data_IF_136793909439
#
_entry.id   IF_136793909439
#
_cell.length_a   1.000
_cell.length_b   1.000
_cell.length_c   1.000
_cell.angle_alpha   90.00
_cell.angle_beta   90.00
_cell.angle_gamma   90.00
#
_symmetry.space_group_name_H-M   'P 1'
#
loop_
_entity.id
_entity.type
_entity.pdbx_description
1 polymer ?
#
# COMPACT_ATOMS: atom_id res chain seq x y z
N UNK A 1 0.26 -33.93 -15.92
CA UNK A 1 -0.81 -33.67 -14.75
C UNK A 1 -0.78 -33.66 -12.99
N UNK A 2 -1.29 -32.70 -12.85
CA UNK A 2 -1.01 -32.69 -11.16
C UNK A 2 -1.92 -33.42 -10.16
N UNK A 3 -1.48 -34.19 -9.89
CA UNK A 3 -2.18 -35.47 -9.05
C UNK A 3 -2.08 -34.90 -7.68
N UNK A 4 -2.91 -34.45 -7.16
CA UNK A 4 -3.14 -34.25 -5.47
C UNK A 4 -3.36 -35.38 -5.11
N UNK A 5 -2.93 -35.61 -4.04
CA UNK A 5 -3.25 -36.64 -2.94
C UNK A 5 -4.70 -36.25 -2.83
N UNK A 6 -5.50 -37.11 -3.17
CA UNK A 6 -7.05 -36.48 -2.54
C UNK A 6 -7.53 -36.82 -1.38
N UNK A 7 -7.59 -35.36 -1.33
CA UNK A 7 -8.13 -36.05 0.38
C UNK A 7 -7.16 -34.48 1.76
N UNK A 8 -5.92 -34.19 0.88
CA UNK A 8 -5.59 -33.12 1.96
C UNK A 8 -5.67 -31.71 1.19
N UNK A 9 -6.40 -31.32 0.17
CA UNK A 9 -6.95 -29.87 0.35
C UNK A 9 -8.13 -29.82 -0.26
N UNK A 10 -9.14 -30.94 0.10
CA UNK A 10 -10.25 -31.20 -0.70
C UNK A 10 -11.63 -30.06 -0.41
N UNK A 11 -11.25 -29.43 1.14
CA UNK A 11 -12.01 -28.35 1.48
C UNK A 11 -11.48 -26.81 0.80
N UNK A 12 -10.64 -26.75 0.22
CA UNK A 12 -9.94 -25.63 -0.38
C UNK A 12 -10.57 -24.89 -1.28
N UNK A 13 -10.83 -23.81 -1.67
CA UNK A 13 -11.44 -22.74 -2.43
C UNK A 13 -10.43 -22.22 -3.52
N UNK A 14 -10.27 -22.53 -4.76
CA UNK A 14 -9.62 -22.49 -5.73
C UNK A 14 -10.38 -20.74 -6.55
N UNK A 15 -9.17 -19.57 -6.82
CA UNK A 15 -8.35 -19.68 -6.64
C UNK A 15 -7.94 -19.15 -4.93
N UNK A 16 -6.51 -19.22 -4.70
CA UNK A 16 -5.97 -18.96 -3.26
C UNK A 16 -5.69 -17.59 -3.24
N UNK A 17 -6.49 -16.75 -2.47
CA UNK A 17 -5.96 -15.33 -2.23
C UNK A 17 -4.71 -15.04 -1.66
N UNK A 18 -3.48 -14.62 -2.38
CA UNK A 18 -2.50 -14.26 -1.92
C UNK A 18 -2.65 -12.54 -2.50
N UNK A 19 -3.58 -12.00 -2.28
CA UNK A 19 -3.21 -10.18 -2.84
C UNK A 19 -3.78 -9.29 -2.04
N UNK A 20 -3.55 -9.45 -0.56
CA UNK A 20 -3.86 -8.71 0.38
C UNK A 20 -3.52 -7.41 -0.07
N UNK A 21 -2.01 -7.26 -0.25
CA UNK A 21 -1.84 -6.17 -0.67
C UNK A 21 -2.91 -4.80 -1.78
N UNK A 22 -3.53 -5.56 -2.63
CA UNK A 22 -4.01 -4.89 -3.90
C UNK A 22 -5.97 -4.97 -2.93
N UNK A 23 -6.34 -5.39 -1.97
CA UNK A 23 -7.74 -5.01 -1.21
C UNK A 23 -7.47 -6.42 -0.02
N UNK A 24 -8.75 -6.60 0.84
CA UNK A 24 -8.50 -7.28 1.42
C UNK A 24 -10.20 -7.76 1.91
N UNK A 25 -10.76 -9.05 1.78
CA UNK A 25 -11.79 -8.77 2.53
C UNK A 25 -12.14 -8.50 3.65
N UNK A 26 -13.83 -7.83 3.49
CA UNK A 26 -14.20 -6.80 5.05
C UNK A 26 -14.15 -8.39 5.63
N UNK A 27 -13.96 -7.57 7.20
CA UNK A 27 -14.39 -8.30 8.43
C UNK A 27 -15.75 -8.49 8.57
N UNK A 28 -16.44 -9.45 8.62
CA UNK A 28 -17.58 -9.80 9.60
C UNK A 28 -17.91 -8.89 10.11
N UNK A 29 -17.18 -8.50 11.51
CA UNK A 29 -17.81 -7.57 12.05
C UNK A 29 -17.83 -6.21 11.86
N UNK A 30 -17.30 -5.49 10.21
CA UNK A 30 -17.19 -4.36 9.95
C UNK A 30 -18.46 -4.84 9.16
N UNK A 31 -18.94 -5.60 8.77
CA UNK A 31 -20.20 -5.63 7.53
C UNK A 31 -21.07 -5.47 8.54
N UNK A 32 -20.92 -6.01 9.75
CA UNK A 32 -22.41 -5.96 10.55
C UNK A 32 -22.43 -4.85 11.03
N UNK A 33 -21.38 -4.08 11.59
CA UNK A 33 -21.59 -2.71 11.82
C UNK A 33 -22.29 -1.71 11.06
N UNK A 34 -21.56 -1.88 9.51
CA UNK A 34 -22.51 -0.94 8.74
C UNK A 34 -23.81 -1.08 8.32
N UNK A 35 -23.72 -2.33 8.75
CA UNK A 35 -25.90 -2.96 7.85
C UNK A 35 -26.37 -1.92 9.10
N UNK A 36 -26.04 -1.81 10.59
CA UNK A 36 -26.41 -1.07 11.22
C UNK A 36 -27.09 0.66 10.83
N UNK A 37 -26.40 1.51 9.65
CA UNK A 37 -26.37 2.66 9.08
C UNK A 37 -26.87 2.70 7.68
N UNK A 38 -27.81 1.61 7.67
CA UNK A 38 -28.23 1.60 5.92
C UNK A 38 -29.69 1.55 5.93
N UNK A 39 -30.35 0.87 6.56
CA UNK A 39 -31.56 0.68 6.55
C UNK A 39 -32.89 1.23 7.70
N UNK A 40 -33.92 1.14 7.52
CA UNK A 40 -34.93 1.34 8.42
C UNK A 40 -35.10 0.54 9.21
N UNK A 41 -34.42 -0.61 9.42
CA UNK A 41 -33.78 -1.29 10.92
C UNK A 41 -32.74 -0.89 11.77
N UNK A 42 -31.91 0.56 11.30
CA UNK A 42 -31.76 0.81 11.90
C UNK A 42 -31.06 2.29 12.03
N UNK A 43 -29.75 3.39 11.58
CA UNK A 43 -29.98 4.46 12.25
C UNK A 43 -29.00 5.09 10.45
N UNK A 44 -30.29 5.58 9.94
CA UNK A 44 -29.77 5.94 8.64
C UNK A 44 -30.10 7.44 8.33
N UNK A 45 -29.85 8.30 9.23
CA UNK A 45 -30.00 9.82 9.08
C UNK A 45 -28.27 10.20 8.63
N UNK A 46 -28.73 11.32 8.26
CA UNK A 46 -27.87 12.61 7.73
C UNK A 46 -27.22 13.17 8.72
N UNK A 47 -26.05 13.29 8.84
CA UNK A 47 -24.91 13.69 10.36
C UNK A 47 -25.11 14.83 10.27
N UNK A 48 -25.38 15.70 8.87
CA UNK A 48 -25.69 17.13 8.93
C UNK A 48 -26.77 17.64 9.42
N UNK A 49 -28.11 16.86 9.55
CA UNK A 49 -29.25 16.77 10.36
C UNK A 49 -29.52 17.44 11.51
N UNK A 50 -29.16 18.65 12.06
CA UNK A 50 -29.10 18.66 13.32
C UNK A 50 -30.44 18.87 14.17
N UNK A 51 -31.53 18.85 12.98
CA UNK A 51 -33.16 19.80 14.64
C UNK A 51 -33.91 17.75 14.64
N UNK A 52 -33.33 16.78 14.44
CA UNK A 52 -33.83 15.47 14.74
C UNK A 52 -33.12 14.47 15.00
N UNK A 53 -33.77 13.30 15.92
CA UNK A 53 -32.66 12.23 16.41
C UNK A 53 -32.29 11.48 15.65
N UNK A 54 -32.59 11.45 14.15
CA UNK A 54 -32.28 10.85 12.90
C UNK A 54 -30.66 11.10 12.56
N UNK A 55 -30.50 12.45 12.47
CA UNK A 55 -28.97 13.19 12.36
C UNK A 55 -28.37 13.11 13.16
N UNK A 56 -28.88 13.59 15.08
CA UNK A 56 -28.20 12.82 15.90
C UNK A 56 -27.24 11.35 16.22
N UNK A 57 -28.22 10.64 15.66
CA UNK A 57 -27.67 9.56 15.90
C UNK A 57 -26.54 9.21 14.80
N UNK A 58 -26.58 9.57 13.71
CA UNK A 58 -25.70 9.79 12.59
C UNK A 58 -24.15 10.00 12.87
N UNK A 59 -24.72 11.45 13.20
CA UNK A 59 -23.15 12.44 14.05
C UNK A 59 -22.56 11.51 14.93
N UNK A 60 -23.42 11.20 16.14
CA UNK A 60 -22.68 10.47 17.11
C UNK A 60 -21.85 9.29 16.70
N UNK A 61 -22.47 8.26 15.83
CA UNK A 61 -21.66 7.00 14.81
C UNK A 61 -20.31 8.05 14.53
N UNK A 62 -20.43 8.90 13.57
CA UNK A 62 -19.61 9.29 12.57
C UNK A 62 -18.16 10.27 14.06
N UNK A 63 -18.61 10.32 14.78
CA UNK A 63 -17.46 10.41 16.01
C UNK A 63 -16.62 9.76 16.76
N UNK A 64 -17.51 8.60 16.78
CA UNK A 64 -17.26 7.55 17.40
C UNK A 64 -16.21 6.71 15.66
N UNK A 65 -16.22 7.08 15.49
CA UNK A 65 -15.59 6.32 14.28
C UNK A 65 -14.49 7.29 14.22
N UNK A 66 -14.56 8.30 14.37
CA UNK A 66 -13.25 9.30 13.62
C UNK A 66 -12.31 9.53 15.24
N UNK A 67 -12.53 8.76 16.43
CA UNK A 67 -12.26 8.51 17.99
C UNK A 67 -11.10 7.30 17.69
N UNK A 68 -11.77 6.57 16.69
CA UNK A 68 -11.51 5.21 16.69
C UNK A 68 -10.73 5.16 15.47
N UNK A 69 -10.61 5.79 14.45
CA UNK A 69 -9.20 6.68 13.43
C UNK A 69 -8.27 6.68 14.84
N UNK A 70 -8.10 8.07 15.36
CA UNK A 70 -7.33 8.67 15.78
C UNK A 70 -6.93 7.92 16.73
N UNK A 71 -7.25 6.94 17.31
CA UNK A 71 -6.56 5.89 18.80
C UNK A 71 -5.75 5.66 18.38
N UNK A 72 -6.06 4.73 17.10
CA UNK A 72 -4.61 3.53 16.20
C UNK A 72 -3.62 4.27 16.49
N UNK A 73 -3.69 5.69 15.84
CA UNK A 73 -2.64 6.59 15.88
C UNK A 73 -2.47 6.98 16.71
N UNK A 74 -2.64 7.15 17.49
CA UNK A 74 -2.16 8.16 18.92
C UNK A 74 -2.45 9.85 18.71
N UNK A 75 -3.19 10.30 17.55
CA UNK A 75 -3.79 11.69 17.16
C UNK A 75 -4.91 12.08 17.94
N UNK A 76 -5.07 13.35 18.28
CA UNK A 76 -6.62 13.98 18.50
C UNK A 76 -7.75 13.15 17.14
N UNK A 77 -8.62 13.19 17.25
CA UNK A 77 -9.83 12.98 16.84
C UNK A 77 -10.19 14.03 15.43
N UNK A 78 -9.92 15.63 15.86
CA UNK A 78 -9.96 17.02 14.85
C UNK A 78 -8.93 16.65 14.11
N UNK A 79 -7.57 15.88 14.20
CA UNK A 79 -6.74 15.86 13.04
C UNK A 79 -7.23 14.93 12.06
N UNK A 80 -8.05 14.24 11.84
CA UNK A 80 -8.82 13.21 11.08
C UNK A 80 -9.88 13.76 9.91
N UNK A 81 -9.83 13.75 8.79
CA UNK A 81 -10.76 13.87 7.75
C UNK A 81 -10.71 13.07 7.12
N UNK A 82 -12.57 12.95 6.96
CA UNK A 82 -13.23 11.69 5.62
C UNK A 82 -12.87 12.18 4.37
N UNK A 83 -12.24 11.28 3.54
CA UNK A 83 -12.11 11.19 2.16
C UNK A 83 -12.67 9.94 1.85
N UNK A 84 -13.25 10.08 0.39
CA UNK A 84 -13.58 8.15 -0.51
C UNK A 84 -12.31 7.47 -0.75
N UNK A 85 -11.09 7.69 -0.22
CA UNK A 85 -9.95 6.39 -0.08
C UNK A 85 -8.42 7.50 -0.24
N UNK A 86 -7.63 6.11 -0.36
CA UNK A 86 -6.08 6.82 -0.08
C UNK A 86 -5.62 8.08 -1.15
N UNK A 87 -6.63 7.82 -2.46
CA UNK A 87 -6.18 8.28 -3.48
C UNK A 87 -6.72 9.94 -3.36
N UNK A 88 -7.59 10.48 -3.53
CA UNK A 88 -8.51 11.72 -2.66
C UNK A 88 -7.59 11.95 -1.34
N UNK A 89 -7.11 11.40 -0.12
CA UNK A 89 -6.27 11.75 0.65
C UNK A 89 -5.22 11.97 0.15
N UNK A 90 -4.21 11.37 -0.47
CA UNK A 90 -3.27 12.01 -1.12
C UNK A 90 -3.21 13.21 -1.72
N UNK A 91 -4.16 13.56 -3.19
CA UNK A 91 -4.34 14.33 -3.48
C UNK A 91 -4.66 15.70 -2.61
N UNK A 92 -5.73 15.64 -1.99
CA UNK A 92 -5.70 16.35 -1.00
C UNK A 92 -4.53 17.02 0.05
N UNK A 93 -4.06 16.06 0.30
CA UNK A 93 -2.54 16.16 1.05
C UNK A 93 -1.77 16.78 0.32
N UNK A 94 -1.04 16.67 -0.61
CA UNK A 94 0.00 16.85 -1.29
C UNK A 94 -0.64 18.05 -2.18
N UNK A 95 -1.94 18.18 -3.11
CA UNK A 95 -2.23 19.67 -3.70
C UNK A 95 -2.13 20.44 -2.53
N UNK A 96 -3.15 20.26 -1.93
CA UNK A 96 -3.59 21.19 -0.57
C UNK A 96 -2.51 21.80 -0.26
N UNK A 97 -1.50 20.79 0.79
CA UNK A 97 0.24 22.00 1.00
C UNK A 97 0.53 22.27 -0.01
N UNK A 98 1.12 21.96 -0.75
CA UNK A 98 1.54 22.35 -2.26
C UNK A 98 0.94 24.03 -2.64
N UNK A 99 -0.06 24.05 -2.61
CA UNK A 99 -0.98 25.25 -2.79
C UNK A 99 -1.13 26.09 -1.98
N UNK A 100 -0.69 25.73 -0.74
CA UNK A 100 -0.89 26.59 0.70
C UNK A 100 0.39 27.18 0.49
N UNK A 101 1.59 26.47 0.58
CA UNK A 101 2.48 27.00 1.02
C UNK A 101 3.23 27.46 -0.29
N UNK A 102 3.05 27.30 -1.09
CA UNK A 102 3.51 27.74 -2.91
C UNK A 102 4.28 29.11 -2.55
N UNK A 103 3.51 30.30 -1.63
CA UNK A 103 4.25 30.69 -1.82
C UNK A 103 5.75 31.64 -1.20
N UNK A 104 5.91 30.24 -0.16
CA UNK A 104 7.58 29.98 0.32
C UNK A 104 8.42 29.50 -0.62
N UNK A 105 7.66 28.59 -1.66
CA UNK A 105 8.68 28.01 -2.81
C UNK A 105 7.71 26.84 -3.54
N UNK A 106 8.68 26.73 -4.38
CA UNK A 106 7.66 25.69 -5.61
C UNK A 106 8.63 24.83 -5.79
N UNK A 107 9.41 23.75 -4.97
CA UNK A 107 9.88 22.98 -4.84
C UNK A 107 9.55 21.83 -4.01
N UNK A 108 9.40 20.65 -4.46
CA UNK A 108 8.42 18.91 -4.03
C UNK A 108 9.39 17.98 -3.87
N UNK A 109 9.63 16.97 -2.95
CA UNK A 109 10.06 15.97 -3.75
C UNK A 109 9.22 14.59 -2.75
N UNK A 110 9.28 13.70 -3.57
CA UNK A 110 9.11 12.20 -3.55
C UNK A 110 10.17 11.57 -4.19
N UNK A 111 9.95 10.01 -4.19
CA UNK A 111 10.54 8.93 -4.64
C UNK A 111 9.97 7.91 -5.56
N UNK A 112 11.09 7.93 -6.81
CA UNK A 112 10.25 6.79 -7.88
C UNK A 112 9.37 5.92 -7.41
N UNK A 113 9.82 5.10 -6.61
CA UNK A 113 8.85 4.05 -6.61
C UNK A 113 7.18 4.10 -5.40
N UNK A 114 6.32 5.41 -5.30
CA UNK A 114 5.74 5.66 -4.60
C UNK A 114 4.68 5.18 -5.51
N UNK A 115 3.52 5.39 -5.12
CA UNK A 115 2.02 4.84 -5.69
C UNK A 115 1.61 5.75 -6.60
N UNK A 116 1.03 5.86 -7.72
CA UNK A 116 0.73 6.61 -9.02
C UNK A 116 -0.33 7.52 -8.32
N UNK A 117 -1.17 7.54 -7.32
CA UNK A 117 -1.77 8.52 -6.80
C UNK A 117 -0.78 9.66 -6.07
N UNK A 118 0.47 9.73 -6.16
CA UNK A 118 1.53 10.52 -5.42
C UNK A 118 2.78 11.12 -6.71
N UNK A 119 2.83 10.16 -7.70
CA UNK A 119 3.56 10.72 -8.76
C UNK A 119 2.65 11.14 -9.96
N UNK A 120 1.90 10.76 -9.90
CA UNK A 120 0.72 11.19 -11.29
C UNK A 120 0.31 13.15 -10.26
N UNK A 121 -0.26 13.02 -9.32
CA UNK A 121 -0.36 14.12 -8.23
C UNK A 121 0.74 15.54 -8.29
N UNK A 122 1.91 14.65 -8.13
CA UNK A 122 3.63 15.77 -8.30
C UNK A 122 3.53 16.05 -9.76
N UNK A 123 3.28 15.23 -10.73
CA UNK A 123 3.41 15.70 -12.00
C UNK A 123 2.52 16.80 -12.68
N UNK A 124 0.81 16.51 -11.92
CA UNK A 124 0.08 17.88 -12.05
C UNK A 124 0.65 18.65 -11.60
N UNK A 125 1.13 19.31 -10.19
CA UNK A 125 2.00 20.08 -9.72
C UNK A 125 2.75 20.62 -10.31
N UNK A 126 3.54 19.94 -11.30
CA UNK A 126 4.59 20.57 -11.78
C UNK A 126 4.20 21.23 -13.39
N UNK A 127 3.22 20.50 -13.52
CA UNK A 127 2.55 21.64 -14.94
C UNK A 127 1.64 22.77 -14.50
N UNK A 128 1.48 23.01 -12.81
CA UNK A 128 1.04 24.35 -12.23
C UNK A 128 2.27 25.15 -11.87
N UNK A 129 3.53 24.81 -12.29
CA UNK A 129 4.79 25.52 -12.33
C UNK A 129 5.52 25.11 -11.34
N UNK A 130 5.22 24.05 -9.93
CA UNK A 130 6.14 23.26 -9.24
C UNK A 130 7.27 22.37 -9.95
N UNK A 131 8.44 22.30 -9.56
CA UNK A 131 9.89 22.09 -9.84
C UNK A 131 9.63 20.71 -8.19
N UNK A 132 9.55 19.54 -9.34
CA UNK A 132 9.77 17.99 -8.56
C UNK A 132 11.07 17.35 -8.38
N UNK A 133 11.63 17.15 -7.71
CA UNK A 133 12.35 16.25 -7.57
C UNK A 133 12.22 14.40 -7.09
N UNK A 134 12.40 13.59 -7.82
CA UNK A 134 11.87 12.35 -7.89
C UNK A 134 12.90 11.20 -7.67
N UNK A 135 13.45 11.05 -6.38
CA UNK A 135 14.14 10.27 -5.69
C UNK A 135 14.72 9.11 -6.20
N UNK A 136 16.29 8.51 -6.43
CA UNK A 136 16.04 6.89 -6.75
C UNK A 136 16.00 6.18 -5.59
N UNK A 137 15.40 5.05 -5.36
CA UNK A 137 15.73 4.27 -4.62
C UNK A 137 17.17 3.73 -4.11
N UNK A 138 17.67 3.38 -2.75
CA UNK A 138 18.90 2.33 -3.07
C UNK A 138 18.23 0.59 -3.85
N UNK A 139 19.53 -0.20 -3.92
CA UNK A 139 19.01 -1.43 -4.77
C UNK A 139 17.93 -2.40 -4.24
N UNK A 140 18.02 -1.72 -3.06
CA UNK A 140 17.43 -2.50 -1.79
C UNK A 140 15.81 -1.35 -1.52
N UNK A 141 15.38 -0.61 -2.13
CA UNK A 141 14.09 -0.16 -2.16
C UNK A 141 14.65 1.13 -1.10
N UNK A 142 15.37 1.06 0.04
CA UNK A 142 15.26 2.31 0.93
C UNK A 142 15.57 3.45 0.16
N UNK A 143 15.48 4.92 1.07
CA UNK A 143 15.50 5.62 0.61
C UNK A 143 16.80 6.01 1.33
N UNK A 144 18.39 6.79 0.29
CA UNK A 144 18.72 7.25 1.34
C UNK A 144 19.33 8.69 1.80
N UNK A 145 18.95 8.51 3.23
CA UNK A 145 18.67 9.63 3.66
C UNK A 145 19.74 10.91 3.18
N UNK A 146 20.88 10.54 2.85
CA UNK A 146 21.81 11.67 2.55
C UNK A 146 21.50 12.30 1.39
N UNK A 147 21.00 11.21 0.74
CA UNK A 147 20.39 11.56 -0.84
C UNK A 147 19.31 12.54 -0.82
N UNK A 148 18.27 12.55 -0.26
CA UNK A 148 16.76 13.32 0.25
C UNK A 148 17.96 14.67 0.67
N UNK A 149 18.43 14.59 1.88
CA UNK A 149 19.07 15.88 2.25
C UNK A 149 19.48 17.04 0.96
N UNK A 150 20.66 15.87 0.44
CA UNK A 150 21.13 16.88 -0.67
C UNK A 150 20.10 17.13 -1.83
N UNK A 151 19.20 16.64 -1.61
CA UNK A 151 18.16 17.42 -2.75
C UNK A 151 16.53 18.22 -1.52
N UNK A 152 17.03 18.38 -0.95
CA UNK A 152 16.79 19.86 0.19
C UNK A 152 16.84 21.06 -0.25
N UNK A 153 15.99 22.25 -0.97
CA UNK A 153 16.74 23.10 -1.17
C UNK A 153 16.04 23.85 -0.36
N UNK A 154 16.34 25.70 -0.12
CA UNK A 154 15.60 26.85 0.41
C UNK A 154 14.54 26.86 0.23
N UNK A 155 13.79 27.17 -0.98
CA UNK A 155 12.32 26.82 -1.48
C UNK A 155 11.53 25.28 -1.83
N UNK A 156 12.07 24.45 -1.25
CA UNK A 156 11.71 23.04 -0.44
C UNK A 156 10.67 23.14 -0.37
N UNK A 157 9.05 22.87 0.03
CA UNK A 157 7.83 22.88 0.60
C UNK A 157 7.16 21.80 0.96
N UNK A 158 7.24 20.52 0.72
CA UNK A 158 6.88 19.48 0.68
C UNK A 158 7.61 18.00 0.40
N UNK A 159 7.85 17.04 1.28
CA UNK A 159 8.20 15.76 0.58
C UNK A 159 7.37 15.04 1.23
N UNK A 160 6.65 13.76 0.00
CA UNK A 160 5.62 13.04 0.10
C UNK A 160 6.57 11.73 0.21
N UNK A 161 6.84 10.68 1.22
CA UNK A 161 7.46 9.28 1.20
C UNK A 161 6.34 8.80 1.42
N UNK A 162 6.15 6.88 1.09
CA UNK A 162 5.34 5.97 1.63
C UNK A 162 5.92 5.50 2.34
N UNK A 163 5.11 4.91 3.57
CA UNK A 163 5.03 4.14 4.71
C UNK A 163 6.11 3.08 4.47
N UNK A 164 5.05 1.51 4.11
CA UNK A 164 5.40 0.58 3.68
C UNK A 164 4.86 0.62 1.33
N UNK A 165 6.06 0.41 1.09
CA UNK A 165 5.86 -0.13 -0.44
C UNK A 165 4.86 -1.16 -0.65
N UNK A 166 3.32 -0.48 -1.60
CA UNK A 166 2.60 -1.44 -1.72
C UNK A 166 3.19 -3.09 -2.51
N UNK A 167 4.12 -2.65 -3.78
CA UNK A 167 4.98 -3.76 -4.46
C UNK A 167 5.65 -4.26 -3.32
N UNK A 168 6.81 -3.41 -2.89
CA UNK A 168 7.70 -4.72 -2.58
C UNK A 168 7.61 -4.41 -1.35
N UNK A 169 7.07 -4.24 -0.55
CA UNK A 169 6.90 -3.99 0.94
C UNK A 169 7.79 -3.60 2.08
N UNK A 170 9.15 -3.01 1.10
CA UNK A 170 10.34 -1.86 1.96
C UNK A 170 9.51 -1.09 2.99
N UNK A 171 10.00 -0.83 4.19
CA UNK A 171 9.47 0.04 5.26
C UNK A 171 10.50 1.39 5.30
N UNK A 172 9.84 2.40 5.05
CA UNK A 172 11.24 3.58 5.14
C UNK A 172 11.03 4.23 6.55
N UNK A 173 12.26 4.18 6.81
CA UNK A 173 12.44 5.19 8.25
C UNK A 173 11.70 6.57 8.17
N UNK A 174 10.29 6.76 8.03
CA UNK A 174 9.67 7.84 8.66
C UNK A 174 9.94 8.71 9.65
N UNK A 175 10.02 8.29 10.48
CA UNK A 175 10.73 9.08 12.18
C UNK A 175 12.02 9.89 12.17
N UNK A 176 13.05 9.60 11.13
CA UNK A 176 14.40 10.09 10.49
C UNK A 176 13.66 11.01 9.43
N UNK A 177 13.00 10.63 8.83
CA UNK A 177 12.76 11.78 7.57
C UNK A 177 11.96 13.00 8.20
N UNK A 178 10.79 12.55 9.07
CA UNK A 178 10.50 13.52 9.43
C UNK A 178 10.73 14.35 10.71
N UNK A 179 12.14 14.11 11.45
CA UNK A 179 13.13 14.86 11.94
C UNK A 179 13.99 15.85 11.15
N UNK A 180 14.24 15.28 9.86
CA UNK A 180 14.80 16.14 8.95
C UNK A 180 14.27 17.09 8.27
N UNK A 181 12.75 16.82 7.89
CA UNK A 181 11.81 17.51 7.72
C UNK A 181 11.20 18.64 8.33
N UNK A 182 11.21 18.34 9.56
CA UNK A 182 10.67 19.10 10.91
C UNK A 182 11.83 20.56 10.83
N UNK A 183 12.99 20.02 11.09
CA UNK A 183 14.20 20.73 10.94
C UNK A 183 14.50 21.55 10.06
N UNK A 184 14.11 21.37 8.92
CA UNK A 184 14.04 22.47 8.07
C UNK A 184 12.79 23.02 7.03
N UNK A 185 11.50 22.99 8.64
CA UNK A 185 10.28 23.75 8.06
C UNK A 185 9.57 23.48 6.79
N UNK A 186 9.58 22.36 6.35
CA UNK A 186 9.18 21.48 5.39
C UNK A 186 8.16 20.80 5.72
N UNK A 187 7.33 20.57 5.48
CA UNK A 187 5.64 19.77 5.13
C UNK A 187 6.13 18.38 5.01
N UNK A 188 6.27 17.21 5.68
CA UNK A 188 6.16 15.72 5.52
C UNK A 188 5.09 15.11 5.41
N UNK A 189 4.44 14.86 4.33
CA UNK A 189 3.66 13.71 3.98
C UNK A 189 4.04 12.23 3.50
N UNK A 190 3.35 11.52 4.59
CA UNK A 190 3.35 9.99 4.55
C UNK A 190 2.03 9.23 3.57
N UNK A 191 2.05 8.54 2.99
CA UNK A 191 1.34 7.06 2.27
C UNK A 191 1.25 6.55 3.39
N UNK A 192 0.20 6.16 4.13
CA UNK A 192 0.07 5.01 5.00
C UNK A 192 -1.28 4.25 4.56
N UNK A 193 -1.19 3.78 3.76
CA UNK A 193 -2.57 3.01 2.82
C UNK A 193 -2.07 1.23 3.23
N UNK A 194 -0.87 1.19 3.26
CA UNK A 194 -0.07 -0.14 3.10
C UNK A 194 0.35 -0.24 4.67
N UNK A 195 0.44 0.69 5.59
CA UNK A 195 0.81 0.38 7.18
C UNK A 195 -0.12 0.55 8.33
N UNK A 196 -1.01 1.37 7.70
CA UNK A 196 -2.06 1.82 9.27
C UNK A 196 -2.40 0.63 9.48
N UNK A 197 -2.72 -0.32 10.62
CA UNK A 197 -3.41 -0.90 10.96
C UNK A 197 -2.63 -2.45 11.01
N UNK A 198 -1.16 -1.67 10.56
CA UNK A 198 -0.77 -3.20 10.10
C UNK A 198 1.09 -2.99 10.96
N UNK A 199 1.19 -2.01 11.27
CA UNK A 199 2.22 -1.51 11.78
C UNK A 199 1.75 -0.42 13.23
N UNK A 200 2.47 -0.28 13.97
CA UNK A 200 2.77 0.81 14.74
C UNK A 200 2.92 2.12 14.29
N UNK A 201 2.34 2.92 14.58
CA UNK A 201 2.35 4.12 14.19
C UNK A 201 1.74 5.30 15.42
N UNK A 202 2.85 5.99 16.24
CA UNK A 202 2.67 6.81 16.69
C UNK A 202 2.55 8.39 16.54
N UNK A 203 1.84 9.30 16.13
CA UNK A 203 1.88 10.83 15.53
C UNK A 203 2.31 11.56 16.91
N UNK A 204 2.30 11.03 18.13
CA UNK A 204 2.77 12.03 19.23
C UNK A 204 4.68 11.67 18.96
N UNK A 205 4.90 10.95 18.72
CA UNK A 205 6.08 10.49 18.43
C UNK A 205 6.75 11.29 17.43
N UNK A 206 6.38 10.80 16.13
CA UNK A 206 6.30 10.96 14.84
C UNK A 206 6.37 12.13 14.33
N UNK A 207 7.23 12.90 13.72
CA UNK A 207 7.31 14.45 12.96
C UNK A 207 6.43 14.36 11.71
N UNK A 208 5.64 13.68 11.78
CA UNK A 208 4.44 13.32 10.50
C UNK A 208 3.48 15.04 10.31
N UNK A 209 3.47 15.27 9.38
CA UNK A 209 2.27 16.57 9.07
C UNK A 209 1.65 16.02 8.91
N UNK A 210 1.35 15.23 7.81
CA UNK A 210 -0.18 14.85 7.19
C UNK A 210 -0.25 13.18 6.63
N UNK A 211 -1.04 12.23 7.01
CA UNK A 211 -1.01 10.98 6.58
C UNK A 211 -1.87 10.46 5.96
N UNK A 212 -1.96 9.81 4.90
CA UNK A 212 -3.18 8.97 4.58
C UNK A 212 -3.64 7.71 4.66
N UNK A 213 -4.82 7.34 4.52
CA UNK A 213 -5.23 6.00 5.43
C UNK A 213 -6.24 5.27 4.15
N UNK A 214 -6.41 4.55 3.65
CA UNK A 214 -7.59 3.46 3.23
C UNK A 214 -8.25 2.45 4.03
N UNK A 215 -9.24 2.42 3.73
CA UNK A 215 -10.21 1.58 4.60
C UNK A 215 -10.64 0.27 4.27
N UNK A 216 -9.94 -0.22 3.15
CA UNK A 216 -10.19 -1.68 2.19
C UNK A 216 -8.86 -2.54 2.44
N UNK A 217 -7.83 -1.59 2.73
CA UNK A 217 -6.44 -2.33 3.03
C UNK A 217 -6.30 -3.15 4.59
N UNK A 218 -7.30 -2.41 5.12
CA UNK A 218 -7.17 -3.21 6.52
C UNK A 218 -9.05 -3.89 7.01
N UNK A 219 -8.90 -4.51 6.22
CA UNK A 219 -10.56 -5.36 6.15
C UNK A 219 -11.65 -4.30 6.55
N UNK A 220 -11.16 -3.21 6.05
CA UNK A 220 -12.93 -2.57 6.07
C UNK A 220 -13.08 -2.01 4.75
N UNK A 221 -14.09 -1.35 4.59
CA UNK A 221 -14.58 -0.74 3.28
C UNK A 221 -13.77 -0.17 1.92
N UNK A 222 -14.48 -0.78 0.67
CA UNK A 222 -13.80 0.46 -0.44
C UNK A 222 -14.44 1.57 -0.39
N UNK A 223 -14.28 2.51 -0.92
CA UNK A 223 -14.55 4.13 -0.94
C UNK A 223 -14.93 4.60 -0.08
N UNK A 224 -13.87 4.60 0.91
CA UNK A 224 -13.74 5.36 2.58
C UNK A 224 -11.98 4.98 2.63
N UNK A 225 -11.91 6.32 2.63
CA UNK A 225 -10.56 6.96 3.69
C UNK A 225 -10.39 8.15 4.68
N UNK A 226 -9.19 8.31 5.10
CA UNK A 226 -8.75 9.49 6.03
C UNK A 226 -7.87 10.28 5.48
N UNK A 227 -7.96 11.10 5.75
CA UNK A 227 -6.10 12.28 5.77
C UNK A 227 -6.39 12.56 7.62
N UNK A 228 -4.99 12.16 8.11
CA UNK A 228 -4.48 13.04 9.20
C UNK A 228 -3.73 14.34 8.34
N UNK A 229 -4.37 15.00 9.45
CA UNK A 229 -3.89 16.57 9.33
C UNK A 229 -2.95 17.12 11.11
N UNK A 230 -2.00 17.32 10.71
CA UNK A 230 -1.63 17.65 12.10
C UNK A 230 -1.74 19.16 12.79
N UNK A 231 -2.50 19.43 13.74
CA UNK A 231 -2.56 20.34 14.57
C UNK A 231 -1.56 21.12 15.66
N UNK A 232 -0.37 20.43 15.22
CA UNK A 232 0.68 21.34 16.27
C UNK A 232 1.70 20.34 15.95
N UNK A 233 2.63 21.55 15.84
CA UNK A 233 2.35 22.48 14.64
C UNK A 233 1.22 22.48 13.37
N UNK A 234 0.99 23.14 13.54
CA UNK A 234 -0.45 23.35 13.06
C UNK A 234 -0.36 23.79 11.12
N UNK A 235 -0.99 22.33 10.49
CA UNK A 235 -0.39 22.47 8.98
C UNK A 235 -1.76 22.52 8.59
N UNK A 236 -2.33 23.63 7.56
CA UNK A 236 -2.78 24.14 6.74
C UNK A 236 -3.24 23.42 5.31
N UNK A 237 -4.08 23.18 4.57
CA UNK A 237 -4.07 22.71 3.13
C UNK A 237 -5.51 23.64 2.56
N UNK A 238 -5.12 24.00 1.08
CA UNK A 238 -6.11 24.38 0.54
C UNK A 238 -7.34 23.13 -0.05
N UNK A 239 -8.27 23.65 -0.15
CA UNK A 239 -9.82 22.28 -0.21
C UNK A 239 -9.20 22.08 -1.64
N UNK A 240 -9.74 20.89 -1.98
CA UNK A 240 -10.35 20.15 -3.18
C UNK A 240 -11.55 20.09 -3.19
N UNK A 241 -12.35 20.00 -2.88
CA UNK A 241 -13.63 19.76 -3.44
C UNK A 241 -14.47 20.85 -2.08
N UNK A 242 -15.20 21.75 -3.13
CA UNK A 242 -16.13 22.81 -2.35
C UNK A 242 -17.92 22.73 -2.35
N UNK A 243 -18.24 22.90 -1.29
CA UNK A 243 -19.93 22.50 -1.18
C UNK A 243 -20.40 22.01 0.31
N UNK A 244 -20.67 22.79 0.98
CA UNK A 244 -21.02 22.55 2.73
C UNK A 244 -20.12 22.78 3.51
N UNK A 245 -18.63 23.00 3.17
CA UNK A 245 -17.87 23.12 4.30
C UNK A 245 -18.05 22.30 5.32
N UNK A 246 -17.93 20.68 4.65
CA UNK A 246 -17.74 19.59 5.63
C UNK A 246 -16.35 18.89 5.91
N UNK A 247 -16.28 18.53 7.27
CA UNK A 247 -14.55 18.14 7.50
C UNK A 247 -14.32 19.77 7.80
N UNK A 248 -14.52 20.67 8.64
CA UNK A 248 -14.04 21.90 8.55
C UNK A 248 -13.75 22.60 7.09
N UNK A 249 -14.08 22.47 6.25
CA UNK A 249 -14.17 23.20 5.20
C UNK A 249 -12.80 22.36 4.31
N UNK A 250 -12.22 21.31 5.06
CA UNK A 250 -11.56 21.16 4.09
C UNK A 250 -11.59 19.75 2.92
N UNK A 251 -12.96 19.28 2.99
CA UNK A 251 -13.48 18.22 2.59
C UNK A 251 -14.79 17.99 2.20
N UNK A 252 -15.46 18.51 1.49
CA UNK A 252 -16.87 18.96 1.44
C UNK A 252 -17.47 17.42 0.65
N UNK A 253 -18.91 17.44 1.56
CA UNK A 253 -19.84 16.04 0.73
C UNK A 253 -20.23 15.69 1.90
N UNK A 254 -21.83 15.21 1.74
CA UNK A 254 -22.25 14.60 2.31
C UNK A 254 -21.90 13.13 3.47
N UNK A 255 -21.11 13.53 4.45
CA UNK A 255 -20.40 12.19 5.04
C UNK A 255 -21.40 10.70 5.06
N UNK A 256 -20.36 9.62 4.61
CA UNK A 256 -20.63 8.32 4.02
C UNK A 256 -21.16 7.80 5.53
N UNK A 257 -22.02 7.84 6.32
CA UNK A 257 -21.84 6.89 8.29
C UNK A 257 -21.91 5.38 7.82
N UNK A 258 -22.44 4.75 6.78
CA UNK A 258 -22.46 3.34 7.05
C UNK A 258 -21.01 3.05 6.56
N UNK A 259 -20.05 4.10 5.75
CA UNK A 259 -18.32 3.46 5.00
C UNK A 259 -17.87 4.11 6.28
N UNK A 260 -17.89 5.28 6.93
CA UNK A 260 -17.24 5.69 8.03
C UNK A 260 -17.11 5.13 9.23
N UNK A 261 -18.54 4.07 10.17
CA UNK A 261 -18.82 3.74 11.13
C UNK A 261 -17.98 1.86 10.35
N UNK A 262 -17.79 1.61 9.52
CA UNK A 262 -16.90 0.53 8.70
C UNK A 262 -15.64 0.55 9.04
N UNK A 263 -14.98 2.04 8.83
CA UNK A 263 -13.65 2.34 8.81
C UNK A 263 -13.19 2.03 9.99
N UNK A 264 -14.00 2.79 10.92
CA UNK A 264 -13.72 2.82 12.62
C UNK A 264 -13.51 1.57 13.52
N UNK A 265 -14.61 0.57 12.53
CA UNK A 265 -14.91 -0.43 13.37
C UNK A 265 -13.38 -1.38 12.37
N UNK A 266 -12.91 -1.33 11.65
CA UNK A 266 -11.82 -1.91 11.35
C UNK A 266 -10.54 -1.37 11.91
N UNK A 267 -10.44 -0.17 12.22
CA UNK A 267 -9.42 0.26 12.82
C UNK A 267 -9.20 -0.43 14.31
N UNK A 268 -10.71 -0.19 15.12
CA UNK A 268 -10.23 -0.59 16.20
C UNK A 268 -10.25 -2.08 16.60
N UNK A 269 -10.54 -2.89 15.54
CA UNK A 269 -10.28 -4.17 15.46
C UNK A 269 -8.77 -4.13 15.43
N UNK A 270 -8.08 -3.44 14.84
CA UNK A 270 -7.14 -3.40 14.00
C UNK A 270 -6.13 -3.32 15.42
N UNK A 271 -6.48 -2.30 16.29
CA UNK A 271 -5.87 -1.64 17.68
C UNK A 271 -5.49 -2.99 18.55
N UNK A 272 -6.75 -3.62 18.21
CA UNK A 272 -6.85 -5.03 19.67
C UNK A 272 -6.06 -5.80 18.82
N UNK A 273 -5.82 -6.36 17.82
CA UNK A 273 -5.66 -7.27 16.81
C UNK A 273 -4.47 -7.15 16.03
N UNK A 274 -4.10 -6.20 15.84
CA UNK A 274 -2.29 -5.89 14.98
C UNK A 274 -1.31 -6.79 15.67
N UNK A 275 -0.95 -6.86 16.61
CA UNK A 275 -0.30 -7.33 17.01
C UNK A 275 0.27 -8.97 16.67
N UNK A 276 -1.21 -9.38 16.81
CA UNK A 276 -1.43 -10.80 16.58
C UNK A 276 -1.62 -11.10 15.21
N UNK A 277 -1.97 -10.04 13.90
CA UNK A 277 -2.36 -10.47 12.80
C UNK A 277 -0.91 -10.47 12.37
N UNK A 278 0.21 -9.75 12.62
CA UNK A 278 1.71 -9.46 12.28
C UNK A 278 2.26 -10.86 12.56
N UNK A 279 2.44 -11.23 13.88
CA UNK A 279 2.43 -12.64 13.90
C UNK A 279 2.41 -13.61 13.18
N UNK A 280 0.91 -13.74 12.79
CA UNK A 280 -0.13 -14.32 11.89
C UNK A 280 0.75 -14.24 10.36
N UNK A 281 0.33 -13.36 9.85
CA UNK A 281 1.29 -12.81 8.53
C UNK A 281 2.71 -13.01 8.06
N UNK A 282 3.53 -12.88 9.55
CA UNK A 282 4.63 -13.64 9.44
C UNK A 282 5.28 -14.97 9.32
N UNK A 283 4.44 -15.45 10.19
CA UNK A 283 4.06 -17.13 10.10
C UNK A 283 4.23 -17.54 8.08
N UNK A 284 2.97 -17.02 7.79
CA UNK A 284 2.73 -17.50 6.57
C UNK A 284 4.09 -17.18 5.61
N UNK A 285 4.35 -15.95 5.71
CA UNK A 285 5.34 -15.40 4.60
C UNK A 285 6.58 -16.08 4.64
N UNK A 286 6.87 -16.50 6.04
CA UNK A 286 8.13 -17.12 6.59
C UNK A 286 7.97 -18.47 5.62
N UNK A 287 6.87 -19.18 5.95
CA UNK A 287 6.63 -20.51 5.63
C UNK A 287 6.47 -20.80 3.94
N UNK A 288 6.05 -19.68 3.62
CA UNK A 288 6.26 -20.05 1.91
C UNK A 288 7.66 -19.37 1.96
N UNK A 289 8.21 -18.43 1.98
CA UNK A 289 9.48 -18.24 1.53
C UNK A 289 10.68 -19.60 1.86
N UNK A 290 10.16 -20.40 3.17
CA UNK A 290 11.39 -21.38 3.29
C UNK A 290 11.15 -22.35 2.60
N UNK A 291 9.56 -22.67 1.79
CA UNK A 291 9.48 -23.70 1.21
C UNK A 291 10.13 -23.29 -0.77
N UNK A 292 10.20 -21.78 -1.33
CA UNK A 292 10.87 -21.85 -2.50
C UNK A 292 12.11 -21.31 -2.24
N UNK A 293 12.64 -20.86 -1.19
CA UNK A 293 13.96 -20.19 -1.54
C UNK A 293 15.03 -20.98 -1.95
N UNK A 294 15.05 -22.25 -1.80
CA UNK A 294 16.31 -23.24 -1.79
C UNK A 294 16.63 -23.51 -3.36
N UNK A 295 15.23 -22.73 -4.52
CA UNK A 295 15.51 -22.56 -5.98
C UNK A 295 16.50 -21.68 -6.31
N UNK A 296 17.32 -22.57 -7.22
CA UNK A 296 18.45 -21.88 -7.81
C UNK A 296 17.67 -20.45 -8.79
N UNK A 297 18.50 -19.14 -8.71
CA UNK A 297 17.96 -17.78 -8.95
C UNK A 297 16.79 -17.82 -8.99
N UNK A 298 16.23 -17.86 -7.23
CA UNK A 298 15.23 -17.16 -6.65
C UNK A 298 15.60 -16.11 -5.95
N UNK A 299 15.27 -14.77 -6.60
CA UNK A 299 15.47 -13.71 -5.61
C UNK A 299 14.54 -12.87 -4.87
N UNK A 300 14.16 -12.73 -3.64
CA UNK A 300 13.28 -11.51 -3.03
C UNK A 300 13.40 -10.00 -3.25
N UNK A 301 12.74 -9.45 -3.96
CA UNK A 301 12.71 -7.94 -4.40
C UNK A 301 12.45 -6.99 -3.21
N UNK A 302 13.57 -6.04 -2.79
CA UNK A 302 13.67 -5.58 -1.60
C UNK A 302 14.43 -5.85 -0.55
N UNK A 303 14.40 -4.77 0.58
CA UNK A 303 15.27 -5.46 1.79
C UNK A 303 14.17 -6.34 2.17
N UNK A 304 14.81 -7.39 2.55
CA UNK A 304 14.59 -8.47 3.31
C UNK A 304 13.36 -8.31 4.91
N UNK A 305 15.00 -7.68 5.61
CA UNK A 305 14.54 -7.20 7.61
C UNK A 305 13.57 -5.89 6.94
N UNK A 306 13.58 -4.82 6.54
CA UNK A 306 13.37 -3.75 6.26
C UNK A 306 12.09 -3.54 5.45
N UNK A 307 10.89 -4.91 6.12
CA UNK A 307 9.69 -5.12 5.14
C UNK A 307 8.75 -5.34 5.75
N UNK A 308 7.23 -4.93 5.63
CA UNK A 308 6.20 -5.35 6.04
C UNK A 308 5.80 -6.87 6.21
N UNK A 309 5.85 -7.54 6.82
CA UNK A 309 5.68 -9.10 6.93
C UNK A 309 4.74 -9.86 5.84
N UNK A 310 3.83 -9.40 5.89
CA UNK A 310 2.51 -9.61 5.07
C UNK A 310 3.02 -9.29 3.61
N UNK A 311 3.88 -9.43 3.18
CA UNK A 311 4.11 -8.80 1.75
C UNK A 311 5.50 -9.64 1.20
N UNK A 312 5.76 -10.11 0.21
CA UNK A 312 6.93 -11.06 -0.35
C UNK A 312 7.09 -10.75 -1.81
N UNK A 313 7.79 -10.29 -2.53
CA UNK A 313 7.95 -9.69 -3.67
C UNK A 313 9.41 -10.59 -4.23
N UNK A 314 8.89 -11.75 -5.36
CA UNK A 314 9.88 -12.81 -5.73
C UNK A 314 10.35 -12.83 -7.18
N UNK A 315 11.37 -12.59 -7.85
CA UNK A 315 11.86 -13.11 -9.04
C UNK A 315 11.97 -14.41 -9.11
N UNK A 316 11.41 -15.16 -9.92
CA UNK A 316 11.67 -16.42 -10.67
C UNK A 316 12.88 -16.13 -11.57
N UNK A 317 14.02 -16.20 -11.33
CA UNK A 317 14.67 -16.07 -13.25
C UNK A 317 14.90 -17.36 -14.21
N UNK A 318 14.97 -16.71 -15.26
CA UNK A 318 14.85 -18.14 -16.53
C UNK A 318 13.66 -18.58 -16.97
N UNK A 319 12.12 -17.76 -15.85
CA UNK A 319 11.26 -18.35 -16.70
C UNK A 319 10.09 -17.07 -17.07
N UNK A 320 9.98 -17.22 -18.11
CA UNK A 320 9.19 -16.21 -19.23
C UNK A 320 7.95 -15.84 -18.07
N UNK A 321 7.18 -14.82 -17.91
CA UNK A 321 6.36 -13.95 -16.71
C UNK A 321 5.21 -14.69 -17.75
N UNK A 322 4.33 -14.59 -18.64
CA UNK A 322 3.11 -14.97 -18.83
C UNK A 322 2.84 -16.30 -18.51
N UNK A 323 4.20 -17.06 -19.44
CA UNK A 323 3.61 -18.18 -18.97
C UNK A 323 3.33 -18.88 -17.34
N UNK A 324 4.19 -17.52 -16.40
CA UNK A 324 4.51 -17.84 -14.94
C UNK A 324 3.13 -18.26 -14.52
N UNK A 325 2.31 -16.78 -15.15
CA UNK A 325 1.13 -16.06 -14.38
C UNK A 325 0.22 -17.03 -14.43
N UNK A 326 0.32 -17.83 -15.97
CA UNK A 326 -0.78 -18.87 -16.52
C UNK A 326 -0.58 -20.05 -15.40
N UNK A 327 0.56 -20.47 -15.37
CA UNK A 327 1.06 -22.07 -14.09
C UNK A 327 0.49 -21.86 -13.03
N UNK A 328 0.54 -20.46 -12.72
CA UNK A 328 0.10 -19.92 -11.34
C UNK A 328 -1.59 -19.76 -10.97
N UNK A 329 -2.07 -19.70 -11.78
CA UNK A 329 -3.58 -19.12 -12.29
C UNK A 329 -4.41 -20.25 -10.82
N UNK A 330 -4.16 -21.00 -10.01
CA UNK A 330 -4.79 -21.46 -8.93
C UNK A 330 -4.51 -20.63 -7.46
N UNK A 331 -3.62 -19.39 -8.09
CA UNK A 331 -3.04 -18.58 -6.95
C UNK A 331 -3.52 -17.26 -7.25
N UNK A 332 -3.97 -16.19 -6.67
CA UNK A 332 -4.57 -14.96 -6.94
C UNK A 332 -3.57 -14.16 -6.65
N UNK A 333 -2.32 -13.79 -7.33
CA UNK A 333 -1.53 -12.68 -6.89
C UNK A 333 -0.98 -11.40 -7.75
N UNK A 334 -0.36 -10.68 -7.72
CA UNK A 334 -0.11 -9.56 -8.56
C UNK A 334 1.63 -10.16 -9.08
N UNK A 335 1.29 -9.74 -10.31
CA UNK A 335 3.02 -9.78 -11.54
C UNK A 335 3.94 -8.41 -11.29
N UNK A 336 5.20 -8.65 -11.87
CA UNK A 336 6.16 -7.78 -11.77
C UNK A 336 5.24 -6.94 -13.05
N UNK A 337 4.32 -7.08 -13.85
CA UNK A 337 3.97 -6.72 -15.14
C UNK A 337 2.68 -5.70 -14.86
N UNK A 338 2.72 -4.69 -15.27
CA UNK A 338 1.39 -3.99 -15.32
C UNK A 338 0.70 -3.96 -16.31
N UNK A 339 -0.36 -4.35 -16.82
CA UNK A 339 -0.72 -4.66 -17.82
C UNK A 339 -1.78 -3.10 -17.95
N UNK A 340 -0.99 -2.53 -19.20
CA UNK A 340 -1.66 -1.04 -19.91
C UNK A 340 -1.72 -1.35 -21.30
N UNK A 341 -3.34 -1.28 -22.08
CA UNK A 341 -3.67 -1.74 -23.20
C UNK A 341 -2.64 -3.09 -23.55
N UNK A 342 -1.98 -2.46 -24.86
CA UNK A 342 -1.95 -3.76 -26.01
C UNK A 342 -0.60 -4.53 -25.16
N UNK A 343 0.24 -4.21 -24.33
CA UNK A 343 1.45 -4.67 -24.38
C UNK A 343 1.46 -4.90 -22.32
N UNK A 344 2.73 -5.98 -22.20
CA UNK A 344 2.61 -5.71 -20.70
C UNK A 344 4.15 -4.73 -20.76
N UNK A 345 3.91 -3.89 -19.71
CA UNK A 345 5.26 -3.11 -19.02
C UNK A 345 5.87 -3.79 -17.68
N UNK A 346 6.92 -3.35 -17.69
CA UNK A 346 7.97 -4.04 -16.60
C UNK A 346 7.31 -2.94 -15.41
N UNK A 347 7.06 -3.86 -13.84
CA UNK A 347 6.92 -2.64 -13.03
C UNK A 347 7.71 -1.10 -12.72
N UNK A 348 7.22 -0.40 -12.71
CA UNK A 348 7.91 0.85 -12.75
C UNK A 348 9.01 0.79 -11.05
N UNK A 349 8.38 0.33 -10.36
CA UNK A 349 9.34 0.29 -8.89
C UNK A 349 9.86 -0.69 -8.87
N UNK A 350 10.00 -1.93 -9.40
CA UNK A 350 11.30 -2.84 -9.84
C UNK A 350 12.55 -2.84 -10.86
N UNK A 351 11.97 -1.80 -11.84
CA UNK A 351 13.02 -0.58 -13.00
C UNK A 351 13.72 0.22 -11.75
N UNK A 352 13.21 0.76 -10.77
CA UNK A 352 13.78 1.72 -9.99
C UNK A 352 14.81 1.18 -9.15
N UNK A 353 14.28 -0.37 -8.78
CA UNK A 353 15.75 -0.65 -8.17
C UNK A 353 16.68 -1.65 -8.78
N UNK A 354 16.82 -1.23 -10.17
CA UNK A 354 17.81 -1.91 -11.37
C UNK A 354 17.35 -3.20 -11.84
N UNK A 355 16.25 -3.69 -11.48
CA UNK A 355 15.77 -5.14 -12.38
C UNK A 355 15.81 -4.46 -13.42
N UNK A 356 15.99 -5.94 -14.70
CA UNK A 356 15.88 -5.81 -16.23
C UNK A 356 14.43 -6.28 -16.42
N UNK A 357 14.07 -5.90 -17.31
CA UNK A 357 12.73 -6.24 -17.74
C UNK A 357 12.67 -7.73 -17.69
N UNK A 358 12.86 -8.46 -17.64
CA UNK A 358 12.93 -10.08 -17.73
C UNK A 358 12.80 -10.35 -16.13
N UNK A 359 13.52 -9.78 -15.55
CA UNK A 359 13.74 -10.47 -14.01
C UNK A 359 12.40 -9.41 -13.68
N UNK A 360 11.70 -8.51 -14.20
CA UNK A 360 10.72 -7.82 -13.19
C UNK A 360 9.02 -8.74 -13.96
N UNK A 361 9.18 -9.06 -15.28
CA UNK A 361 8.17 -9.65 -16.22
C UNK A 361 8.11 -11.25 -15.18
N UNK A 362 8.99 -11.91 -14.44
CA UNK A 362 9.21 -13.02 -13.87
C UNK A 362 8.45 -12.50 -11.95
N UNK A 363 8.38 -11.61 -11.95
CA UNK A 363 8.47 -11.49 -10.27
C UNK A 363 7.13 -11.42 -10.26
N UNK A 364 6.60 -12.02 -8.93
CA UNK A 364 5.24 -12.19 -8.54
C UNK A 364 5.07 -11.20 -7.23
N UNK A 365 4.52 -10.70 -6.66
CA UNK A 365 4.24 -10.13 -5.02
C UNK A 365 2.79 -11.33 -4.79
N UNK A 366 3.40 -11.93 -3.68
CA UNK A 366 2.56 -12.74 -2.76
C UNK A 366 2.11 -11.36 -1.36
N UNK A 367 1.01 -11.53 -1.00
CA UNK A 367 0.24 -10.61 0.42
C UNK A 367 -0.51 -11.53 0.84
N UNK A 368 -0.30 -12.06 2.30
CA UNK A 368 -1.06 -11.97 3.20
C UNK A 368 -1.81 -11.89 4.04
N UNK A 369 -2.84 -11.77 4.47
CA UNK A 369 -3.35 -11.46 5.88
C UNK A 369 -4.11 -12.09 6.63
N UNK A 370 -4.83 -12.09 7.60
CA UNK A 370 -5.85 -12.51 8.34
C UNK A 370 -6.65 -13.32 8.22
N UNK A 371 -6.41 -14.08 7.59
CA UNK A 371 -7.71 -15.16 6.79
C UNK A 371 -6.69 -16.40 5.55
N UNK A 372 -5.50 -15.57 5.68
CA UNK A 372 -4.29 -16.61 5.05
C UNK A 372 -4.15 -18.02 6.24
N UNK A 373 -3.89 -19.14 5.66
CA UNK A 373 -4.21 -20.32 5.93
C UNK A 373 -2.52 -20.74 6.23
N UNK A 374 -2.36 -22.05 6.56
CA UNK A 374 -1.26 -22.86 6.48
C UNK A 374 -1.32 -23.94 5.32
N UNK A 375 -2.66 -24.27 5.00
CA UNK A 375 -3.08 -25.16 4.35
C UNK A 375 -2.96 -24.85 2.77
N UNK A 376 -3.08 -23.42 2.44
CA UNK A 376 -3.41 -22.49 1.46
C UNK A 376 -1.45 -22.11 1.19
N UNK A 377 -0.98 -22.41 1.67
CA UNK A 377 0.85 -21.55 1.97
C UNK A 377 1.28 -23.30 1.26
N UNK A 378 1.11 -24.49 1.91
CA UNK A 378 1.87 -25.78 1.63
C UNK A 378 1.36 -26.15 0.07
N UNK A 379 -0.11 -25.65 -0.29
CA UNK A 379 -0.34 -26.17 -1.57
C UNK A 379 0.27 -25.03 -2.59
N UNK A 380 0.62 -23.69 -1.96
CA UNK A 380 1.10 -22.97 -3.06
C UNK A 380 2.85 -22.84 -3.23
N UNK A 381 3.39 -23.98 -1.84
CA UNK A 381 5.08 -23.88 -2.16
C UNK A 381 4.79 -25.07 -3.34
N UNK A 382 3.98 -26.41 -3.14
CA UNK A 382 4.05 -27.36 -4.49
C UNK A 382 3.56 -26.87 -5.57
N UNK A 383 2.86 -25.94 -5.62
CA UNK A 383 2.47 -25.42 -6.89
C UNK A 383 3.54 -24.76 -7.43
N UNK A 384 4.76 -23.99 -6.74
CA UNK A 384 5.33 -22.95 -7.45
C UNK A 384 6.50 -24.04 -7.48
N UNK A 385 6.94 -25.01 -7.15
CA UNK A 385 7.48 -25.32 -7.23
C UNK A 385 7.81 -26.77 -8.38
N UNK A 386 6.96 -27.00 -8.58
CA UNK A 386 6.67 -27.85 -10.01
C UNK A 386 6.13 -27.27 -11.10
N UNK A 387 5.95 -25.85 -10.82
CA UNK A 387 5.58 -24.93 -11.90
C UNK A 387 6.89 -24.43 -12.81
N UNK A 388 7.62 -24.07 -11.48
CA UNK A 388 8.71 -23.18 -12.02
C UNK A 388 10.21 -24.37 -12.98
N UNK A 389 10.05 -25.43 -12.24
CA UNK A 389 10.42 -26.61 -12.70
C UNK A 389 10.55 -27.06 -13.48
N UNK A 390 9.00 -27.02 -14.10
CA UNK A 390 8.34 -27.38 -15.49
C UNK A 390 8.97 -26.42 -16.36
N UNK A 391 8.25 -24.83 -16.21
CA UNK A 391 8.77 -23.36 -17.19
C UNK A 391 10.30 -23.88 -17.38
N UNK A 392 11.25 -24.02 -16.82
CA UNK A 392 12.97 -23.93 -16.44
C UNK A 392 13.34 -24.95 -17.44
N UNK A 393 12.46 -26.43 -17.52
CA UNK A 393 13.05 -27.45 -18.85
C UNK A 393 12.75 -26.99 -20.07
N UNK A 394 11.70 -26.07 -20.23
CA UNK A 394 11.20 -25.35 -21.66
C UNK A 394 12.22 -24.22 -21.78
N UNK A 395 12.98 -23.56 -20.91
CA UNK A 395 13.78 -22.14 -20.87
C UNK A 395 14.82 -22.63 -21.58
N UNK A 396 15.19 -21.96 -23.00
CA UNK A 396 16.76 -22.33 -23.61
C UNK A 396 18.18 -21.49 -22.62
N UNK A 397 17.09 -20.16 -22.16
CA UNK A 397 18.05 -19.42 -20.96
C UNK A 397 18.55 -20.45 -19.82
N UNK A 398 17.78 -21.20 -19.21
CA UNK A 398 18.40 -22.00 -18.14
C UNK A 398 19.32 -23.17 -18.19
N UNK A 399 18.84 -23.48 -19.54
CA UNK A 399 19.83 -24.98 -19.92
C UNK A 399 21.09 -24.02 -20.40
N UNK A 400 21.25 -23.37 -20.60
CA UNK A 400 22.46 -22.46 -20.84
C UNK A 400 23.29 -21.87 -19.43
N UNK A 401 22.69 -21.59 -18.98
CA UNK A 401 22.71 -21.16 -17.31
C UNK A 401 23.42 -22.50 -16.71
N UNK A 402 22.50 -23.56 -17.15
CA UNK A 402 22.95 -24.66 -16.14
C UNK A 402 24.80 -25.56 -17.07
N UNK A 403 24.72 -25.14 -18.22
CA UNK A 403 26.09 -25.48 -18.80
C UNK A 403 26.89 -24.65 -18.51
N UNK A 404 26.71 -23.16 -17.57
CA UNK A 404 28.15 -22.54 -17.11
C UNK A 404 28.89 -21.59 -18.25
N UNK A 405 27.34 -20.97 -19.10
CA UNK A 405 27.59 -20.38 -19.89
C UNK A 405 27.24 -18.49 -19.65
N UNK A 406 27.89 -18.03 -19.39
CA UNK A 406 28.10 -16.30 -19.39
C UNK A 406 27.06 -15.90 -20.18
N UNK A 407 25.89 -15.37 -19.44
CA UNK A 407 24.64 -15.21 -20.22
C UNK A 407 24.96 -13.65 -20.95
N UNK A 408 26.03 -12.58 -20.00
CA UNK A 408 26.19 -11.80 -20.16
C UNK A 408 26.98 -11.67 -21.58
N UNK A 409 27.69 -12.32 -22.06
CA UNK A 409 28.60 -12.78 -23.43
C UNK A 409 27.88 -12.62 -24.90
N UNK A 410 26.40 -13.41 -24.35
CA UNK A 410 25.47 -13.90 -25.72
C UNK A 410 25.10 -12.76 -26.01
N UNK A 411 25.12 -12.69 -27.48
CA UNK A 411 24.52 -11.54 -27.91
C UNK A 411 22.98 -11.79 -28.72
N UNK A 412 22.25 -11.40 -28.12
CA UNK A 412 20.68 -11.53 -28.25
C UNK A 412 20.29 -11.05 -29.64
N UNK A 413 19.61 -12.08 -30.45
CA UNK A 413 18.71 -11.46 -31.47
C UNK A 413 17.64 -10.15 -31.44
N UNK A 414 17.65 -8.81 -31.75
CA UNK A 414 16.67 -7.88 -31.70
C UNK A 414 15.53 -9.05 -32.08
N UNK A 415 14.23 -9.02 -31.36
CA UNK A 415 13.38 -9.46 -31.49
C UNK A 415 12.09 -7.83 -31.46
#
# INVERSE_FOLDING_TARGET
SFTYKVGEFSSMKLPIYFDYSATTPGDKRVAEKMMQYMTTDGHFGNPASRSHKFGWQAEEAVDIARNQIADLINADPREIVFTSGATESNNLAIKGAANFYGKKGKHIITCKTEHKAVLDTFRELERQGFEATYLDPEANGLIDLKKLEAAMREDTVLVSIMHVNNEIGVTQDIAEIGEMCRSRKVVFHVDAAQSAGKLPIDMQTLKVDLMSFSGHKIYGPKGIGALYVRRKPRIRLEAQMHGGGHERGMRSGTLATHQIVGMGEAFRIAKEEMAQDLVHVTKMRDRLWNGIKNMEQVFVNGDFDKRYEGNLNVSFNFVEGESLIMALKDLAVSSGSACTSASLEPSYVLRALGLNDEMAHSSIRFSFGRFTTEEEIDYAIELINKSIGHLRDMSPLWEMFQEGIDLDSVEWAAH
#
